data_IF_336570715336
#
_entry.id   IF_336570715336
#
_cell.length_a   1.000
_cell.length_b   1.000
_cell.length_c   1.000
_cell.angle_alpha   90.00
_cell.angle_beta   90.00
_cell.angle_gamma   90.00
#
_symmetry.space_group_name_H-M   'P 1'
#
loop_
_entity.id
_entity.type
_entity.pdbx_description
1 polymer ?
#
# COMPACT_ATOMS: atom_id res chain seq x y z
N UNK A 1 7.54 -7.61 17.68
CA UNK A 1 6.51 -8.54 16.62
C UNK A 1 7.12 -9.55 16.47
N UNK A 2 8.07 -9.64 15.68
CA UNK A 2 8.83 -11.37 15.73
C UNK A 2 8.49 -12.36 16.51
N UNK A 3 8.67 -12.12 17.97
CA UNK A 3 8.91 -13.20 18.87
C UNK A 3 7.22 -13.88 18.81
N UNK A 4 6.14 -13.28 18.19
CA UNK A 4 4.79 -13.88 18.29
C UNK A 4 4.46 -14.44 16.91
N UNK A 5 5.25 -13.96 16.10
CA UNK A 5 5.06 -14.75 14.82
C UNK A 5 5.48 -15.89 13.80
N UNK A 6 4.86 -16.49 13.12
CA UNK A 6 5.64 -17.87 12.14
C UNK A 6 5.81 -16.93 11.20
N UNK A 7 5.75 -15.72 10.78
CA UNK A 7 6.46 -15.05 9.82
C UNK A 7 6.05 -13.84 9.96
N UNK A 8 6.69 -12.59 9.33
CA UNK A 8 6.28 -11.28 9.32
C UNK A 8 6.59 -10.52 7.98
N UNK A 9 6.00 -9.68 7.36
CA UNK A 9 5.98 -8.68 6.67
C UNK A 9 5.73 -7.39 7.00
N UNK A 10 6.44 -6.15 6.57
CA UNK A 10 6.90 -4.98 6.66
C UNK A 10 6.28 -4.44 5.27
N UNK A 11 4.80 -3.74 5.61
CA UNK A 11 4.37 -3.49 4.75
C UNK A 11 4.76 -1.63 4.59
N UNK A 12 4.69 -1.07 5.50
CA UNK A 12 5.37 0.39 5.54
C UNK A 12 6.17 0.83 6.86
N UNK A 13 6.45 2.12 7.10
CA UNK A 13 6.96 2.20 8.28
C UNK A 13 6.23 2.08 9.51
N UNK A 14 4.74 2.12 9.00
CA UNK A 14 4.06 1.99 10.31
C UNK A 14 2.82 0.73 10.10
N UNK A 15 3.15 -0.20 9.08
CA UNK A 15 2.14 -1.23 9.06
C UNK A 15 3.31 -2.38 9.00
N UNK A 16 2.81 -3.26 9.23
CA UNK A 16 3.00 -5.35 9.18
C UNK A 16 1.93 -5.83 9.13
N UNK A 17 2.17 -7.17 8.37
CA UNK A 17 1.40 -8.41 8.22
C UNK A 17 2.17 -9.21 9.55
N UNK A 18 1.55 -9.67 9.79
CA UNK A 18 1.99 -11.19 11.09
C UNK A 18 1.45 -12.51 10.70
N UNK A 19 2.23 -13.74 10.65
CA UNK A 19 1.32 -15.04 10.39
C UNK A 19 1.56 -15.32 12.06
N UNK A 20 0.21 -15.40 12.69
CA UNK A 20 -0.88 -16.05 13.68
C UNK A 20 -0.93 -17.57 13.54
N UNK A 21 -0.91 -18.23 14.78
CA UNK A 21 -1.89 -19.62 14.79
C UNK A 21 -2.41 -19.55 16.10
N UNK A 22 -4.01 -20.24 16.08
CA UNK A 22 -4.45 -20.48 17.76
C UNK A 22 -5.97 -20.24 17.25
N UNK A 23 -6.88 -20.68 18.36
CA UNK A 23 -7.91 -20.45 18.46
C UNK A 23 -8.13 -18.69 18.42
N UNK A 24 -9.41 -18.54 18.39
CA UNK A 24 -9.89 -17.03 18.12
C UNK A 24 -9.77 -16.01 19.54
N UNK A 25 -9.88 -16.79 20.73
CA UNK A 25 -9.51 -16.29 22.24
C UNK A 25 -8.30 -16.15 21.89
N UNK A 26 -7.27 -17.13 21.68
CA UNK A 26 -5.63 -16.73 21.71
C UNK A 26 -5.69 -15.85 20.59
N UNK A 27 -5.83 -15.98 20.09
CA UNK A 27 -5.27 -14.96 18.69
C UNK A 27 -6.01 -13.11 19.36
N UNK A 28 -6.80 -13.23 20.21
CA UNK A 28 -7.19 -12.04 20.48
C UNK A 28 -6.64 -11.38 21.76
N UNK A 29 -5.98 -12.58 22.62
CA UNK A 29 -5.70 -11.88 23.49
C UNK A 29 -4.01 -11.75 23.26
N UNK A 30 -2.96 -12.40 21.97
CA UNK A 30 -1.99 -12.58 21.53
C UNK A 30 -2.28 -10.67 20.58
N UNK A 31 -3.49 -10.26 20.21
CA UNK A 31 -3.32 -9.05 19.33
C UNK A 31 -3.35 -8.03 20.70
N UNK A 32 -3.95 -8.04 21.38
CA UNK A 32 -3.95 -7.49 23.05
C UNK A 32 -1.84 -6.78 23.31
N UNK A 33 -2.14 -7.97 23.67
CA UNK A 33 -0.34 -8.02 24.04
C UNK A 33 0.40 -7.63 23.51
N UNK A 34 0.41 -7.95 21.79
CA UNK A 34 1.07 -7.08 20.56
C UNK A 34 0.76 -5.65 21.00
N UNK A 35 -0.24 -5.35 20.82
CA UNK A 35 -0.55 -3.67 21.11
C UNK A 35 0.10 -2.57 22.17
N UNK A 36 -0.04 -3.44 23.48
CA UNK A 36 0.46 -3.20 24.85
C UNK A 36 2.26 -3.44 24.45
N UNK A 37 2.74 -4.12 23.99
CA UNK A 37 4.11 -4.20 24.32
C UNK A 37 4.61 -3.25 22.91
N UNK A 38 4.01 -3.13 21.60
CA UNK A 38 4.48 -1.78 20.79
C UNK A 38 4.22 -0.37 21.73
N UNK A 39 2.89 -0.27 22.29
CA UNK A 39 2.80 1.39 23.16
C UNK A 39 4.07 1.23 24.35
N UNK A 40 4.47 0.38 24.48
CA UNK A 40 5.45 0.07 26.08
C UNK A 40 6.56 0.30 25.50
N UNK A 41 7.16 0.22 23.88
CA UNK A 41 8.53 -0.41 23.50
C UNK A 41 8.93 1.10 22.65
N UNK A 42 7.66 1.85 22.07
CA UNK A 42 7.51 2.78 21.04
C UNK A 42 6.75 3.85 21.37
N UNK A 43 6.17 4.13 22.26
CA UNK A 43 5.33 5.14 22.82
C UNK A 43 3.92 5.20 21.75
N UNK A 44 4.07 4.14 21.00
CA UNK A 44 3.22 4.72 19.60
C UNK A 44 2.29 3.64 20.07
N UNK A 45 0.33 4.09 20.24
CA UNK A 45 -0.71 3.44 19.98
C UNK A 45 -0.89 2.92 19.05
N UNK A 46 -0.86 1.20 18.72
CA UNK A 46 -1.15 0.65 17.52
C UNK A 46 -2.69 -0.11 17.67
N UNK A 47 -2.80 -0.40 16.39
CA UNK A 47 -4.48 -1.15 16.43
C UNK A 47 -3.82 -2.44 15.86
N UNK A 48 -5.00 -3.53 16.10
CA UNK A 48 -4.65 -4.71 15.35
C UNK A 48 -6.04 -5.60 15.03
N UNK A 49 -5.53 -5.84 13.39
CA UNK A 49 -6.85 -6.87 12.60
C UNK A 49 -6.06 -7.55 12.40
N UNK A 50 -7.28 -9.07 12.81
CA UNK A 50 -6.88 -10.43 12.42
C UNK A 50 -8.40 -11.09 11.65
N UNK A 51 -7.64 -11.40 10.64
CA UNK A 51 -8.50 -12.58 9.68
C UNK A 51 -7.86 -13.54 8.89
N UNK A 52 -8.03 -14.64 8.23
CA UNK A 52 -7.91 -15.33 7.35
C UNK A 52 -6.77 -14.70 6.09
N UNK A 53 -7.39 -13.32 5.58
CA UNK A 53 -6.61 -13.36 4.53
C UNK A 53 -5.91 -11.29 4.17
N UNK A 54 -5.22 -11.24 4.04
CA UNK A 54 -4.58 -9.72 3.98
C UNK A 54 -5.83 -8.37 4.11
N UNK A 55 -6.40 -8.83 3.04
CA UNK A 55 -7.84 -7.54 2.34
C UNK A 55 -8.72 -8.24 4.41
N UNK A 56 -9.24 -9.11 4.61
CA UNK A 56 -10.18 -9.35 5.63
C UNK A 56 -9.34 -8.40 6.44
N UNK A 57 -7.70 -8.70 7.11
CA UNK A 57 -6.96 -8.17 8.09
C UNK A 57 -7.28 -6.43 8.26
N UNK A 58 -7.05 -6.09 7.12
CA UNK A 58 -7.10 -4.60 6.65
C UNK A 58 -8.49 -4.19 6.99
N UNK A 59 -9.55 -4.75 6.73
CA UNK A 59 -10.88 -4.36 7.37
C UNK A 59 -11.02 -4.92 8.18
N UNK A 60 -10.42 -5.97 9.36
CA UNK A 60 -10.61 -5.79 10.63
C UNK A 60 -10.25 -4.70 11.16
N UNK A 61 -9.02 -4.59 11.00
CA UNK A 61 -8.15 -3.16 11.12
C UNK A 61 -9.01 -2.12 11.14
N UNK A 62 -9.63 -1.67 10.02
CA UNK A 62 -10.67 -0.59 10.42
C UNK A 62 -11.79 -0.78 10.75
N UNK A 63 -12.55 -1.75 11.23
CA UNK A 63 -13.45 -2.02 12.55
C UNK A 63 -12.68 -1.68 13.75
N UNK A 64 -11.64 -2.07 14.02
CA UNK A 64 -10.70 -1.46 15.27
C UNK A 64 -10.41 -0.14 15.09
N UNK A 65 -11.08 0.62 14.51
CA UNK A 65 -10.46 2.12 14.76
C UNK A 65 -12.00 2.60 14.42
N UNK A 66 -13.17 1.91 14.06
CA UNK A 66 -14.04 2.59 14.09
C UNK A 66 -14.71 2.12 15.15
N UNK A 67 -14.83 1.44 16.08
CA UNK A 67 -15.21 0.64 17.68
C UNK A 67 -14.70 0.59 18.41
N UNK A 68 -14.42 1.85 19.31
CA UNK A 68 -13.55 2.07 20.54
C UNK A 68 -13.58 0.58 21.33
N UNK A 69 -14.93 0.26 21.34
CA UNK A 69 -15.52 -0.80 22.52
C UNK A 69 -14.42 -2.31 22.24
N UNK A 70 -14.00 -2.39 21.02
CA UNK A 70 -13.66 -2.88 20.66
C UNK A 70 -11.66 -3.25 21.11
N UNK A 71 -11.46 -1.86 21.97
CA UNK A 71 -10.40 -1.90 22.55
C UNK A 71 -8.86 -2.10 21.53
N UNK A 72 -8.81 -1.74 20.69
CA UNK A 72 -8.32 -1.13 19.54
C UNK A 72 -7.49 -3.04 18.53
N UNK A 73 -8.67 -3.80 18.82
CA UNK A 73 -8.26 -4.98 18.87
C UNK A 73 -9.31 -5.81 18.08
N UNK A 74 -9.51 -6.35 16.69
CA UNK A 74 -10.20 -6.77 15.81
C UNK A 74 -10.38 -8.17 15.51
N UNK A 75 -11.29 -9.26 15.52
CA UNK A 75 -10.85 -10.17 14.88
C UNK A 75 -12.17 -11.23 14.34
N UNK A 76 -12.09 -10.86 13.08
CA UNK A 76 -13.28 -10.96 12.16
C UNK A 76 -14.00 -12.76 12.13
N UNK A 77 -13.14 -13.47 12.51
CA UNK A 77 -13.52 -14.90 13.02
C UNK A 77 -14.53 -15.09 14.60
N UNK A 78 -14.36 -13.56 14.90
CA UNK A 78 -15.33 -13.77 16.34
C UNK A 78 -17.16 -13.88 15.52
N UNK A 79 -17.19 -13.46 14.53
CA UNK A 79 -18.65 -12.86 14.37
C UNK A 79 -18.96 -14.03 13.60
N UNK A 80 -20.32 -14.27 13.94
CA UNK A 80 -21.29 -15.11 13.12
C UNK A 80 -21.55 -14.02 11.73
N UNK A 81 -21.46 -15.55 10.71
CA UNK A 81 -21.28 -15.41 8.91
C UNK A 81 -22.34 -14.07 8.83
N UNK A 82 -23.89 -14.11 9.51
CA UNK A 82 -24.83 -12.98 8.96
C UNK A 82 -24.02 -11.81 9.31
N UNK A 83 -23.35 -11.50 10.79
CA UNK A 83 -22.82 -10.49 10.72
C UNK A 83 -21.34 -9.92 10.45
N UNK A 84 -20.75 -11.23 9.69
CA UNK A 84 -20.02 -10.54 8.74
C UNK A 84 -20.40 -10.08 7.03
N UNK A 85 -21.59 -10.37 7.05
CA UNK A 85 -22.24 -9.98 5.98
C UNK A 85 -22.41 -8.62 6.00
N UNK A 86 -23.36 -8.10 7.42
CA UNK A 86 -23.78 -6.80 7.60
C UNK A 86 -22.53 -6.20 7.42
N UNK A 87 -21.02 -6.25 7.95
CA UNK A 87 -19.97 -5.54 8.07
C UNK A 87 -19.71 -5.59 6.59
N UNK A 88 -19.67 -6.78 5.52
CA UNK A 88 -19.22 -6.15 4.35
C UNK A 88 -20.50 -5.58 3.78
N UNK A 89 -21.62 -5.37 3.67
CA UNK A 89 -22.44 -4.23 3.19
C UNK A 89 -22.25 -3.53 3.18
N UNK A 90 -22.40 -3.28 5.01
CA UNK A 90 -21.86 -1.63 5.60
C UNK A 90 -20.10 -0.87 4.78
N UNK A 91 -20.05 -2.02 4.41
CA UNK A 91 -18.65 -1.27 3.46
C UNK A 91 -18.18 -1.14 2.06
N UNK A 92 -18.25 0.20 1.96
CA UNK A 92 -18.22 0.86 0.35
C UNK A 92 -16.97 -0.05 -0.17
N UNK A 93 -17.36 -0.52 -1.98
CA UNK A 93 -15.63 -0.94 -2.25
C UNK A 93 -14.52 0.20 -2.16
N UNK A 94 -14.32 0.91 -2.02
CA UNK A 94 -13.63 1.83 -2.34
C UNK A 94 -12.82 2.04 -0.55
N UNK A 95 -13.65 1.65 -0.02
CA UNK A 95 -12.71 1.76 1.71
C UNK A 95 -11.76 -0.16 1.69
N UNK A 96 -11.93 -0.89 0.86
CA UNK A 96 -11.19 -2.12 0.44
C UNK A 96 -10.04 -1.33 0.33
N UNK A 97 -8.95 -2.04 0.58
CA UNK A 97 -7.60 -1.80 0.65
C UNK A 97 -7.26 -2.86 -0.74
N UNK A 98 -6.23 -1.54 -1.86
CA UNK A 98 -6.41 -1.88 -2.95
C UNK A 98 -7.47 -1.44 -3.93
N UNK A 99 -8.22 -0.83 -3.02
CA UNK A 99 -9.42 -0.19 -4.69
C UNK A 99 -9.63 1.13 -4.50
N UNK A 100 -9.31 1.65 -5.46
CA UNK A 100 -9.07 2.96 -5.57
C UNK A 100 -10.09 4.06 -5.85
N UNK A 101 -10.27 4.73 -6.04
CA UNK A 101 -11.59 5.58 -6.75
C UNK A 101 -11.80 4.89 -8.01
N UNK A 102 -10.98 5.40 -8.89
CA UNK A 102 -11.63 4.95 -10.58
C UNK A 102 -11.70 3.64 -10.57
N UNK A 103 -11.34 2.46 -10.10
CA UNK A 103 -11.41 1.28 -10.05
C UNK A 103 -13.22 1.20 -9.56
N UNK A 104 -13.34 1.95 -8.42
CA UNK A 104 -14.72 1.98 -7.71
C UNK A 104 -15.99 2.45 -8.60
N UNK A 105 -15.18 3.86 -9.43
CA UNK A 105 -16.37 4.09 -10.46
C UNK A 105 -16.46 3.16 -11.29
N UNK A 106 -15.72 2.12 -11.69
CA UNK A 106 -15.72 0.88 -12.87
C UNK A 106 -17.05 0.14 -12.09
N UNK A 107 -16.35 -0.45 -10.71
CA UNK A 107 -17.32 -1.14 -10.55
C UNK A 107 -18.77 -0.73 -10.12
N UNK A 108 -18.65 0.42 -9.80
CA UNK A 108 -20.08 1.14 -9.30
C UNK A 108 -20.67 1.25 -10.90
N UNK A 109 -20.40 1.22 -12.28
CA UNK A 109 -21.19 1.01 -13.15
C UNK A 109 -21.81 -0.02 -12.96
N UNK A 110 -21.07 -1.13 -13.22
CA UNK A 110 -21.73 -2.77 -12.95
C UNK A 110 -22.59 -3.14 -11.57
N UNK A 111 -23.08 -1.98 -10.60
CA UNK A 111 -23.67 -2.54 -10.02
C UNK A 111 -23.11 -3.01 -8.61
N UNK A 112 -21.80 -3.02 -8.78
CA UNK A 112 -20.84 -3.49 -7.64
C UNK A 112 -20.33 -2.41 -6.50
N UNK A 113 -21.43 -1.84 -5.42
CA UNK A 113 -20.89 -0.78 -4.44
C UNK A 113 -20.19 -1.33 -3.47
N UNK A 114 -20.57 -2.15 -2.73
CA UNK A 114 -20.34 -3.07 -1.36
C UNK A 114 -19.01 -3.88 -1.47
N UNK A 115 -18.24 -4.25 -0.53
CA UNK A 115 -17.33 -5.46 -0.05
C UNK A 115 -18.38 -6.53 -0.55
N UNK A 116 -20.05 -7.11 -0.20
CA UNK A 116 -20.55 -8.04 -0.18
C UNK A 116 -20.65 -8.06 -1.95
N UNK A 117 -21.17 -7.26 -2.41
CA UNK A 117 -21.50 -7.25 -3.84
C UNK A 117 -19.84 -7.53 -4.39
N UNK A 118 -19.08 -7.17 -4.12
CA UNK A 118 -17.63 -7.52 -5.26
C UNK A 118 -17.14 -8.94 -4.22
N UNK A 119 -17.28 -9.01 -3.08
CA UNK A 119 -17.50 -10.77 -2.85
C UNK A 119 -18.26 -12.00 -3.60
N UNK A 120 -19.06 -11.64 -3.90
CA UNK A 120 -20.64 -12.34 -4.29
C UNK A 120 -20.14 -12.22 -6.10
N UNK A 121 -19.62 -11.22 -6.84
CA UNK A 121 -19.20 -11.31 -7.87
C UNK A 121 -18.66 -12.76 -8.39
N UNK A 122 -18.71 -12.76 -9.65
CA UNK A 122 -17.87 -14.24 -10.24
C UNK A 122 -16.38 -13.49 -10.43
N UNK A 123 -15.71 -14.37 -9.71
CA UNK A 123 -14.02 -13.86 -9.60
C UNK A 123 -13.60 -13.91 -11.33
N UNK A 124 -13.41 -14.82 -11.98
CA UNK A 124 -13.11 -15.00 -13.48
C UNK A 124 -13.27 -13.95 -14.58
N UNK A 125 -14.77 -13.24 -14.08
CA UNK A 125 -15.67 -11.89 -14.50
C UNK A 125 -14.78 -11.02 -14.27
N UNK A 126 -14.19 -11.04 -13.15
CA UNK A 126 -13.93 -9.61 -12.13
C UNK A 126 -12.45 -9.62 -13.20
N UNK A 127 -11.75 -10.81 -13.31
CA UNK A 127 -10.56 -10.78 -13.59
C UNK A 127 -10.42 -10.17 -15.17
N UNK A 128 -11.44 -10.76 -15.76
CA UNK A 128 -11.07 -10.26 -17.37
C UNK A 128 -11.73 -9.04 -16.99
N UNK A 129 -12.60 -7.95 -16.19
CA UNK A 129 -12.88 -7.11 -16.56
C UNK A 129 -11.21 -5.67 -15.65
N UNK A 130 -10.94 -6.33 -14.53
CA UNK A 130 -9.63 -5.80 -13.82
C UNK A 130 -8.54 -6.36 -14.32
N UNK A 131 -8.42 -7.14 -13.58
CA UNK A 131 -6.79 -7.78 -12.99
C UNK A 131 -7.13 -8.97 -12.05
N UNK A 132 -5.93 -9.75 -12.35
CA UNK A 132 -5.64 -11.08 -11.65
C UNK A 132 -5.25 -10.64 -10.10
N UNK A 133 -5.00 -9.56 -9.43
CA UNK A 133 -5.38 -8.58 -8.64
C UNK A 133 -6.57 -8.37 -7.96
N UNK A 134 -7.33 -8.42 -8.19
CA UNK A 134 -8.85 -8.30 -8.51
C UNK A 134 -9.27 -9.49 -7.75
N UNK A 135 -9.21 -10.17 -8.75
CA UNK A 135 -9.37 -11.73 -8.91
C UNK A 135 -9.06 -12.50 -7.50
N UNK A 136 -7.61 -12.02 -7.32
CA UNK A 136 -7.77 -12.41 -5.52
C UNK A 136 -8.00 -12.15 -4.74
N UNK A 137 -8.50 -10.52 -4.66
CA UNK A 137 -9.30 -9.15 -3.60
C UNK A 137 -10.56 -10.29 -3.57
N UNK A 138 -11.48 -10.61 -4.68
CA UNK A 138 -12.37 -11.53 -4.85
C UNK A 138 -12.26 -12.84 -3.40
N UNK A 139 -11.58 -13.26 -4.08
CA UNK A 139 -10.57 -14.50 -3.36
C UNK A 139 -10.60 -14.34 -1.45
N UNK A 140 -9.93 -13.26 -1.57
CA UNK A 140 -9.41 -13.21 0.00
C UNK A 140 -10.86 -12.56 0.58
N UNK A 141 -11.80 -11.75 0.02
CA UNK A 141 -12.82 -11.37 0.81
C UNK A 141 -14.14 -12.49 1.08
N UNK A 142 -13.65 -13.73 0.48
CA UNK A 142 -14.14 -15.13 0.60
C UNK A 142 -13.15 -15.68 1.71
N UNK A 143 -12.26 -15.22 2.08
CA UNK A 143 -11.47 -15.78 3.32
C UNK A 143 -10.42 -16.82 3.08
N UNK A 144 -10.16 -17.16 1.35
CA UNK A 144 -9.17 -17.42 0.61
C UNK A 144 -7.70 -16.90 0.59
N UNK A 145 -6.86 -16.99 1.13
CA UNK A 145 -5.52 -16.47 1.43
C UNK A 145 -5.07 -16.43 -0.36
N UNK A 146 -4.76 -15.28 -0.89
CA UNK A 146 -4.49 -15.38 -3.00
C UNK A 146 -3.40 -14.46 -3.11
N UNK A 147 -3.01 -13.33 -1.79
CA UNK A 147 -2.08 -12.38 -1.86
C UNK A 147 -0.91 -12.74 -1.13
N UNK A 148 0.38 -12.82 -1.87
CA UNK A 148 1.63 -13.98 -1.52
C UNK A 148 2.03 -13.12 0.02
N UNK A 149 2.42 -14.01 0.93
CA UNK A 149 3.45 -13.21 2.17
C UNK A 149 4.62 -12.39 0.96
N UNK A 150 5.08 -11.43 1.26
CA UNK A 150 6.50 -10.84 0.94
C UNK A 150 7.34 -10.74 2.34
N UNK A 151 8.31 -11.66 1.88
CA UNK A 151 9.33 -11.98 3.63
C UNK A 151 9.86 -10.71 3.45
N UNK A 152 10.06 -9.97 2.27
CA UNK A 152 10.99 -9.02 2.24
C UNK A 152 10.57 -7.88 1.59
N UNK A 153 10.56 -6.35 1.78
CA UNK A 153 10.62 -5.45 1.00
C UNK A 153 11.59 -5.48 0.15
N UNK A 154 11.24 -5.30 -1.44
CA UNK A 154 11.95 -5.24 -2.14
C UNK A 154 13.47 -4.58 -2.07
N UNK A 155 14.26 -5.49 -2.13
CA UNK A 155 15.97 -5.21 -1.03
C UNK A 155 16.18 -3.34 -1.69
N UNK A 156 15.61 -2.92 -3.31
CA UNK A 156 15.65 -1.71 -3.50
C UNK A 156 14.16 -0.95 -4.08
N UNK A 157 13.96 -0.12 -3.63
CA UNK A 157 13.18 1.05 -4.20
C UNK A 157 13.10 0.94 -5.68
N UNK A 158 12.52 -0.36 -6.62
CA UNK A 158 12.39 0.06 -8.21
C UNK A 158 12.61 1.58 -8.54
N UNK A 159 12.03 2.46 -8.01
CA UNK A 159 12.19 4.04 -7.89
C UNK A 159 12.65 5.06 -7.33
N UNK A 160 13.74 5.89 -7.43
CA UNK A 160 13.91 6.78 -6.26
C UNK A 160 13.43 7.92 -7.13
N UNK A 161 12.24 8.87 -6.36
CA UNK A 161 11.33 10.00 -6.77
C UNK A 161 11.86 11.09 -5.35
N UNK A 162 12.38 12.71 -6.06
CA UNK A 162 12.12 13.39 -5.75
C UNK A 162 11.06 14.62 -6.05
N UNK A 163 10.20 14.76 -5.29
CA UNK A 163 9.20 15.44 -5.61
C UNK A 163 8.35 16.29 -4.66
N UNK A 164 7.96 17.88 -4.86
CA UNK A 164 7.41 18.63 -3.55
C UNK A 164 6.45 19.68 -4.66
N UNK A 165 5.37 19.74 -4.00
CA UNK A 165 4.33 21.24 -4.50
C UNK A 165 5.26 22.22 -3.65
N UNK A 166 5.03 23.48 -4.35
CA UNK A 166 5.61 24.74 -3.96
C UNK A 166 4.64 25.59 -3.42
N UNK A 167 5.12 26.62 -2.57
CA UNK A 167 4.05 27.51 -1.59
C UNK A 167 4.11 28.28 -2.71
N UNK A 168 4.99 28.89 -3.96
CA UNK A 168 4.59 30.41 -4.63
C UNK A 168 5.03 29.27 -6.13
N UNK A 169 3.94 29.47 -7.03
CA UNK A 169 4.27 28.73 -8.18
C UNK A 169 5.99 29.15 -8.93
N UNK A 170 6.22 28.45 -9.61
CA UNK A 170 7.80 28.70 -10.21
C UNK A 170 7.42 28.73 -11.52
N UNK A 171 7.33 30.12 -11.87
CA UNK A 171 6.64 30.90 -13.20
C UNK A 171 8.45 31.17 -14.39
N UNK A 172 9.44 30.54 -13.82
CA UNK A 172 10.80 30.90 -14.92
C UNK A 172 11.46 29.61 -15.48
N UNK A 173 11.91 29.91 -16.37
CA UNK A 173 12.85 28.43 -16.25
C UNK A 173 13.92 28.57 -16.00
N UNK A 174 14.57 29.47 -15.51
CA UNK A 174 15.30 29.60 -14.29
C UNK A 174 15.26 28.98 -13.25
N UNK A 175 14.00 29.59 -12.12
CA UNK A 175 13.91 28.99 -10.83
C UNK A 175 13.71 27.17 -11.35
N UNK A 176 12.87 26.70 -12.58
CA UNK A 176 12.92 25.45 -12.80
C UNK A 176 13.87 24.50 -12.70
N UNK A 177 15.34 25.26 -13.82
CA UNK A 177 16.21 24.86 -13.53
C UNK A 177 16.97 24.65 -12.36
N UNK A 178 16.78 25.84 -11.43
CA UNK A 178 17.20 25.42 -9.93
C UNK A 178 17.14 24.37 -8.80
N UNK A 179 15.33 24.22 -9.32
CA UNK A 179 14.69 23.19 -8.64
C UNK A 179 15.15 21.67 -9.39
N UNK A 180 15.30 21.70 -10.13
CA UNK A 180 15.79 20.41 -10.87
C UNK A 180 17.10 19.86 -10.51
N UNK A 181 17.89 21.30 -10.73
CA UNK A 181 19.57 20.69 -10.41
C UNK A 181 19.59 20.33 -8.49
N UNK A 182 18.62 20.63 -7.59
CA UNK A 182 18.93 20.14 -6.19
C UNK A 182 18.20 19.00 -6.01
N UNK A 183 17.01 18.70 -7.09
CA UNK A 183 16.82 17.58 -6.81
C UNK A 183 17.62 16.47 -7.36
N UNK A 184 18.69 16.54 -8.86
CA UNK A 184 19.19 15.75 -9.36
C UNK A 184 20.39 15.65 -8.24
N UNK A 185 21.07 16.69 -7.73
CA UNK A 185 21.82 16.67 -6.68
C UNK A 185 21.56 15.15 -5.80
N UNK A 186 20.57 15.53 -4.46
CA UNK A 186 19.74 14.71 -4.02
C UNK A 186 19.64 13.38 -4.17
N UNK A 187 19.15 13.26 -5.25
CA UNK A 187 19.04 11.89 -6.11
C UNK A 187 20.15 11.21 -6.58
N UNK A 188 21.56 12.08 -6.89
CA UNK A 188 22.13 11.33 -7.27
C UNK A 188 23.35 10.67 -5.78
N UNK A 189 22.91 11.98 -4.45
CA UNK A 189 23.66 11.47 -3.41
C UNK A 189 23.04 10.26 -2.93
N UNK A 190 21.64 9.57 -2.79
CA UNK A 190 20.41 8.43 -2.28
C UNK A 190 21.31 7.65 -3.33
N UNK A 191 21.42 7.68 -4.36
CA UNK A 191 21.78 7.18 -5.24
C UNK A 191 23.38 6.38 -4.59
N UNK A 192 24.54 6.95 -4.61
CA UNK A 192 25.30 6.38 -4.16
C UNK A 192 25.59 6.25 -2.72
N UNK A 193 24.80 6.44 -2.00
CA UNK A 193 24.56 6.15 -0.29
C UNK A 193 24.53 4.76 -0.55
N UNK A 194 23.35 3.87 -1.60
CA UNK A 194 22.48 2.78 -1.79
C UNK A 194 23.21 1.88 -2.59
N UNK A 195 24.55 2.83 -3.31
CA UNK A 195 25.35 1.82 -4.18
C UNK A 195 24.48 1.32 -5.25
N UNK A 196 23.89 2.16 -5.82
CA UNK A 196 22.62 1.94 -6.79
C UNK A 196 22.68 2.91 -8.48
N UNK A 197 22.69 2.31 -9.65
CA UNK A 197 22.44 2.79 -10.46
C UNK A 197 21.33 3.07 -11.28
N UNK A 198 20.84 3.76 -12.16
CA UNK A 198 19.64 4.02 -12.51
C UNK A 198 19.76 3.79 -14.29
N UNK A 199 18.55 3.04 -15.03
CA UNK A 199 18.93 3.44 -16.34
C UNK A 199 18.38 4.08 -17.05
N UNK A 200 17.33 4.48 -15.95
CA UNK A 200 16.55 6.17 -16.52
C UNK A 200 16.46 6.95 -15.78
N UNK A 201 16.25 8.41 -16.46
CA UNK A 201 15.80 9.48 -15.15
C UNK A 201 14.79 10.50 -15.78
N UNK A 202 13.86 10.64 -15.11
CA UNK A 202 12.70 11.40 -15.12
C UNK A 202 12.52 12.46 -14.55
N UNK A 203 12.07 13.79 -14.82
CA UNK A 203 11.17 15.16 -14.66
C UNK A 203 9.71 15.26 -14.92
N UNK A 204 9.53 15.40 -14.34
CA UNK A 204 7.86 16.03 -14.25
C UNK A 204 7.42 17.52 -13.91
N UNK A 205 7.06 18.18 -14.67
CA UNK A 205 6.34 19.10 -13.79
C UNK A 205 4.77 19.76 -14.49
N UNK A 206 3.91 19.79 -12.99
CA UNK A 206 2.62 20.24 -13.46
C UNK A 206 2.18 21.61 -12.47
N UNK A 207 1.00 22.31 -13.33
CA UNK A 207 1.05 23.42 -12.76
C UNK A 207 -0.50 23.12 -11.32
N UNK A 208 -0.63 24.15 -10.27
CA UNK A 208 -1.83 23.64 -9.30
C UNK A 208 -3.06 23.74 -10.31
N UNK A 209 -3.15 22.31 -9.14
CA UNK A 209 -4.93 21.88 -9.72
C UNK A 209 -6.46 22.62 -9.27
N UNK A 210 -5.48 23.23 -8.35
CA UNK A 210 -6.34 24.28 -7.52
C UNK A 210 -6.84 26.14 -8.59
N UNK A 211 -5.73 26.41 -9.33
CA UNK A 211 -6.22 26.85 -9.89
C UNK A 211 -7.17 27.30 -10.87
N UNK A 212 -8.01 28.37 -11.08
CA UNK A 212 -9.09 28.13 -12.55
C UNK A 212 -8.38 28.78 -13.70
N UNK A 213 -8.33 27.68 -14.55
CA UNK A 213 -7.49 28.02 -15.88
C UNK A 213 -7.18 26.57 -16.33
N UNK A 214 -6.22 26.72 -17.36
CA UNK A 214 -5.73 25.07 -18.11
C UNK A 214 -4.65 24.86 -17.64
N UNK A 215 -5.30 23.50 -17.43
CA UNK A 215 -4.06 22.58 -16.67
C UNK A 215 -3.10 22.13 -17.32
N UNK A 216 -1.58 22.64 -17.36
CA UNK A 216 -0.97 21.57 -18.11
C UNK A 216 1.01 21.20 -17.25
N UNK A 217 0.15 19.53 -17.72
CA UNK A 217 1.49 18.54 -17.15
C UNK A 217 2.15 18.20 -18.36
N UNK A 218 3.80 18.43 -18.03
CA UNK A 218 4.70 18.09 -19.00
C UNK A 218 5.87 16.51 -18.30
N UNK A 219 6.20 15.76 -18.92
CA UNK A 219 6.96 14.75 -18.64
C UNK A 219 8.21 14.92 -19.61
N UNK A 220 9.16 14.76 -18.88
CA UNK A 220 10.08 14.97 -19.97
C UNK A 220 11.14 13.85 -19.27
N UNK A 221 11.64 12.62 -20.62
CA UNK A 221 12.31 11.45 -19.87
C UNK A 221 13.72 11.52 -20.42
N UNK A 222 14.74 11.28 -19.69
CA UNK A 222 15.83 11.42 -20.01
C UNK A 222 16.45 9.33 -20.14
N UNK A 223 16.87 8.77 -21.38
CA UNK A 223 16.91 7.23 -21.00
C UNK A 223 18.43 7.89 -21.32
N UNK A 224 19.52 7.89 -20.51
CA UNK A 224 20.80 7.33 -20.72
C UNK A 224 20.86 6.11 -21.12
N UNK A 225 21.29 5.63 -22.55
CA UNK A 225 22.07 4.26 -22.95
C UNK A 225 23.40 3.96 -22.52
N UNK A 226 23.47 3.13 -21.46
CA UNK A 226 24.15 2.37 -20.56
C UNK A 226 24.55 1.51 -21.64
N UNK A 227 25.61 1.49 -22.75
CA UNK A 227 26.35 0.85 -23.77
C UNK A 227 27.27 0.81 -22.70
N UNK A 228 27.40 -0.41 -22.64
CA UNK A 228 28.17 -1.79 -22.07
C UNK A 228 29.70 -1.08 -21.21
N UNK A 229 29.58 -0.90 -19.68
CA UNK A 229 30.55 -0.69 -19.16
C UNK A 229 30.97 -2.76 -19.15
N UNK A 230 31.66 -3.35 -20.28
CA UNK A 230 32.35 -4.62 -20.36
C UNK A 230 33.65 -3.22 -20.52
N UNK A 231 34.74 -4.07 -19.38
CA UNK A 231 35.91 -3.68 -19.79
C UNK A 231 37.39 -2.78 -18.64
N UNK A 232 37.26 -4.11 -17.85
CA UNK A 232 39.07 -3.96 -16.95
C UNK A 232 38.66 -2.77 -15.65
N UNK A 233 38.43 -3.10 -14.87
CA UNK A 233 39.16 -2.68 -13.52
C UNK A 233 40.20 -4.20 -12.82
N UNK A 234 41.50 -4.25 -13.33
CA UNK A 234 42.13 -5.34 -12.68
C UNK A 234 42.70 -5.51 -10.95
N UNK A 235 42.64 -6.49 -10.70
CA UNK A 235 43.01 -7.23 -9.38
C UNK A 235 43.67 -5.94 -8.52
N UNK A 236 43.42 -5.99 -7.40
CA UNK A 236 44.37 -6.21 -6.32
C UNK A 236 43.79 -6.71 -4.96
#
# INVERSE_FOLDING_TARGET
>A
MGRHSAWQEVYSIDESFIGLRGTVPELIATGKRIREDVLRCTGIPVRVGIARSKTLTKLASRGAKADLSLGGVCHLGSYAPDHLDRIMDGTHVTDLWGIASRTGKRLAAMNIHTAKDLRDAEAKWIRKKFSVVMERTVHELRGIPCLPVEDEPPAHQDQLIFSRSFSQPVTTPAQMRQVLSIYAQRASTRLRDRGLVVPVVSAWAATSRFKKGEHHSQQFMFEELIDHLDGDYVQH
#
